data_IF_514939322358
#
_entry.id   IF_514939322358
#
_cell.length_a   1.000
_cell.length_b   1.000
_cell.length_c   1.000
_cell.angle_alpha   90.00
_cell.angle_beta   90.00
_cell.angle_gamma   90.00
#
_symmetry.space_group_name_H-M   'P 1'
#
loop_
_entity.id
_entity.type
_entity.pdbx_description
1 polymer ?
#
# COMPACT_ATOMS: atom_id res chain seq x y z
N UNK A 1 0.47 26.52 -5.79
CA UNK A 1 0.44 25.13 -5.42
C UNK A 1 1.39 24.99 -3.89
N UNK A 2 1.29 24.16 -2.94
CA UNK A 2 2.20 23.44 -2.55
C UNK A 2 1.98 21.83 -1.73
N UNK A 3 2.94 21.39 -2.52
CA UNK A 3 2.58 19.63 -2.33
C UNK A 3 3.88 19.49 -1.42
N UNK A 4 2.98 18.66 -0.32
CA UNK A 4 3.35 18.08 1.08
C UNK A 4 4.33 16.13 0.42
N UNK A 5 4.95 16.01 0.37
CA UNK A 5 5.75 14.79 0.29
C UNK A 5 6.24 14.01 1.99
N UNK A 6 5.28 12.68 2.45
CA UNK A 6 5.90 12.09 2.94
C UNK A 6 6.01 10.43 2.78
N UNK A 7 6.35 10.05 4.13
CA UNK A 7 6.53 8.54 4.11
C UNK A 7 7.81 8.26 2.84
N UNK A 8 7.72 7.32 2.36
CA UNK A 8 8.37 6.44 1.56
C UNK A 8 8.87 6.60 0.13
N UNK A 9 8.53 7.92 -0.23
CA UNK A 9 8.80 8.15 -1.53
C UNK A 9 10.08 8.73 -2.06
N UNK A 10 11.21 8.66 -1.40
CA UNK A 10 12.51 8.88 -1.59
C UNK A 10 12.96 7.19 -1.65
N UNK A 11 12.64 6.24 -1.21
CA UNK A 11 13.50 5.18 -1.48
C UNK A 11 13.24 3.96 -2.49
N UNK A 12 13.63 4.19 -3.41
CA UNK A 12 13.75 3.56 -5.25
C UNK A 12 13.91 1.50 -5.08
N UNK A 13 14.42 1.30 -3.65
CA UNK A 13 14.21 -0.13 -3.04
C UNK A 13 13.37 -0.13 -3.06
N UNK A 14 12.69 0.33 -2.42
CA UNK A 14 11.29 -0.39 -1.70
C UNK A 14 10.09 -0.48 -2.85
N UNK A 15 10.56 0.74 -3.65
CA UNK A 15 9.15 0.80 -5.08
C UNK A 15 9.90 -0.87 -5.69
N UNK A 16 11.20 -1.05 -6.17
CA UNK A 16 11.54 -2.34 -6.78
C UNK A 16 11.87 -3.39 -5.68
N UNK A 17 11.67 -3.74 -5.09
CA UNK A 17 11.30 -4.98 -4.03
C UNK A 17 12.36 -6.17 -4.28
N UNK A 18 12.32 -7.24 -3.97
CA UNK A 18 13.24 -8.43 -4.09
C UNK A 18 13.44 -8.71 -5.19
N UNK A 19 14.63 -9.78 -6.27
CA UNK A 19 15.32 -9.65 -6.81
C UNK A 19 15.87 -8.73 -7.87
N UNK A 20 15.83 -7.28 -7.11
CA UNK A 20 16.26 -5.84 -7.50
C UNK A 20 18.12 -5.95 -6.97
N UNK A 21 19.06 -5.85 -7.82
CA UNK A 21 20.30 -6.11 -8.02
C UNK A 21 20.57 -6.68 -5.83
N UNK A 22 20.02 -7.46 -5.48
CA UNK A 22 19.87 -8.29 -4.19
C UNK A 22 18.61 -9.26 -4.58
N UNK A 23 19.28 -10.09 -3.83
CA UNK A 23 18.11 -11.62 -3.37
C UNK A 23 16.58 -10.71 -3.25
N UNK A 24 16.98 -10.71 -1.76
CA UNK A 24 16.24 -10.39 -0.51
C UNK A 24 15.60 -8.79 -1.54
N UNK A 25 16.42 -8.23 -2.74
CA UNK A 25 16.25 -6.85 -2.80
C UNK A 25 17.49 -5.91 -2.42
N UNK A 26 17.38 -4.33 -2.43
CA UNK A 26 18.26 -3.81 -2.00
C UNK A 26 17.60 -3.13 -0.53
N UNK A 27 18.43 -2.81 0.56
CA UNK A 27 17.85 -2.36 1.74
C UNK A 27 18.19 -0.97 1.97
N UNK A 28 18.83 0.14 0.66
CA UNK A 28 19.14 1.25 0.81
C UNK A 28 18.83 1.63 -0.23
N UNK A 29 19.01 3.10 -0.93
CA UNK A 29 19.46 3.64 -2.18
C UNK A 29 20.87 3.73 -2.59
N UNK A 30 21.81 3.48 -2.22
CA UNK A 30 22.66 3.90 -2.46
C UNK A 30 23.69 3.39 -3.75
N UNK A 31 23.24 1.97 -4.04
CA UNK A 31 23.09 1.93 -5.33
C UNK A 31 22.41 1.97 -6.51
N UNK A 32 20.78 2.41 -6.05
CA UNK A 32 20.45 3.46 -7.18
C UNK A 32 20.95 4.27 -7.50
N UNK A 33 21.78 5.05 -6.60
CA UNK A 33 22.13 6.49 -7.24
C UNK A 33 23.15 6.41 -8.12
N UNK A 34 23.54 5.09 -8.23
CA UNK A 34 24.76 4.80 -9.41
C UNK A 34 23.75 4.17 -10.26
N UNK A 35 22.47 3.89 -10.45
CA UNK A 35 22.11 3.47 -11.72
C UNK A 35 21.10 4.47 -12.86
N UNK A 36 21.87 4.32 -13.78
CA UNK A 36 21.15 5.45 -15.10
C UNK A 36 19.57 5.19 -14.62
N UNK A 37 19.15 6.60 -15.18
CA UNK A 37 17.57 6.42 -14.89
C UNK A 37 16.70 5.90 -14.24
N UNK A 38 17.49 5.81 -12.75
CA UNK A 38 16.56 5.70 -11.38
C UNK A 38 16.37 6.71 -10.69
N UNK A 39 14.74 7.07 -10.84
CA UNK A 39 14.44 8.51 -10.28
C UNK A 39 13.06 8.01 -9.48
N UNK A 40 13.38 8.48 -7.73
CA UNK A 40 12.41 8.19 -7.06
C UNK A 40 11.47 9.43 -7.34
N UNK A 41 10.18 8.96 -6.54
CA UNK A 41 9.10 9.63 -6.55
C UNK A 41 9.48 11.04 -5.92
N UNK A 42 10.47 11.64 -4.52
CA UNK A 42 10.24 12.51 -4.55
C UNK A 42 11.18 14.15 -5.65
N UNK A 43 11.75 12.96 -6.13
CA UNK A 43 12.91 13.28 -7.26
C UNK A 43 12.22 13.99 -8.77
N UNK A 44 11.02 12.63 -9.32
CA UNK A 44 10.27 13.13 -10.30
C UNK A 44 9.50 14.44 -9.79
N UNK A 45 8.68 14.21 -8.30
CA UNK A 45 7.52 15.66 -8.29
C UNK A 45 8.39 16.70 -8.04
N UNK A 46 10.09 17.07 -7.50
CA UNK A 46 10.92 18.08 -7.74
C UNK A 46 11.44 18.57 -8.70
N UNK A 47 11.59 17.60 -10.07
CA UNK A 47 11.91 18.06 -11.44
C UNK A 47 10.39 18.58 -11.91
N UNK A 48 9.15 17.69 -12.33
CA UNK A 48 8.10 18.47 -12.44
C UNK A 48 7.62 20.11 -11.86
N UNK A 49 8.01 19.98 -10.45
CA UNK A 49 7.85 21.34 -9.90
C UNK A 49 8.49 22.60 -10.65
N UNK A 50 9.52 21.91 -10.31
CA UNK A 50 10.25 23.21 -11.33
C UNK A 50 10.04 23.30 -12.58
N UNK A 51 9.23 22.76 -13.17
CA UNK A 51 8.94 23.02 -14.79
C UNK A 51 7.73 23.71 -14.47
N UNK A 52 6.68 23.25 -13.21
CA UNK A 52 5.30 24.01 -13.95
C UNK A 52 4.84 24.98 -12.48
N UNK A 53 5.81 25.51 -11.47
CA UNK A 53 5.83 26.51 -10.89
C UNK A 53 4.89 26.34 -9.64
N UNK A 54 5.08 25.23 -8.95
CA UNK A 54 4.57 24.85 -7.80
C UNK A 54 5.76 24.69 -6.69
N UNK A 55 5.11 24.10 -5.65
CA UNK A 55 6.48 23.88 -4.86
C UNK A 55 6.60 22.35 -4.09
N UNK A 56 7.55 21.38 -4.16
CA UNK A 56 7.25 20.52 -3.37
C UNK A 56 8.27 20.37 -1.80
N UNK A 57 7.32 20.05 -1.24
CA UNK A 57 8.01 19.80 0.71
C UNK A 57 8.58 18.16 0.58
N UNK A 58 9.64 18.24 0.86
CA UNK A 58 9.74 16.68 1.35
C UNK A 58 10.15 16.61 2.50
N UNK A 59 9.17 15.32 3.65
CA UNK A 59 9.09 16.13 5.01
C UNK A 59 8.21 14.21 5.02
N UNK A 60 9.47 13.27 5.14
CA UNK A 60 9.10 11.97 5.27
C UNK A 60 8.32 11.77 6.71
N UNK A 61 8.62 12.45 7.71
CA UNK A 61 8.27 12.43 8.69
C UNK A 61 6.76 13.40 9.17
N UNK A 62 6.84 13.83 7.95
CA UNK A 62 5.52 14.84 8.74
C UNK A 62 5.27 15.82 9.40
N UNK A 63 6.44 16.09 9.87
CA UNK A 63 6.67 17.15 11.57
C UNK A 63 6.24 18.30 10.76
N UNK A 64 6.60 18.67 10.04
CA UNK A 64 6.07 20.23 9.29
C UNK A 64 4.77 20.28 9.06
N UNK A 65 3.98 19.41 8.80
CA UNK A 65 2.18 19.96 8.88
C UNK A 65 1.95 20.86 9.81
N UNK A 66 2.05 20.95 11.07
CA UNK A 66 1.91 21.79 11.77
C UNK A 66 1.89 23.35 11.84
N UNK A 67 2.68 23.85 11.04
CA UNK A 67 2.87 24.96 10.96
C UNK A 67 2.56 25.13 9.23
N UNK A 68 2.04 24.90 8.37
CA UNK A 68 2.25 24.70 6.74
C UNK A 68 0.60 24.54 5.88
N UNK A 69 0.44 25.57 5.56
CA UNK A 69 -1.09 25.25 3.80
C UNK A 69 -0.18 24.40 3.00
N UNK A 70 -0.68 23.39 3.27
CA UNK A 70 -0.37 22.33 1.98
C UNK A 70 -1.97 22.28 1.22
N UNK A 71 -1.68 22.54 -0.20
CA UNK A 71 -2.78 22.44 -1.47
C UNK A 71 -2.87 20.61 -1.35
N UNK A 72 -2.03 19.96 -1.37
CA UNK A 72 -1.98 18.46 -1.75
C UNK A 72 -1.42 17.78 -0.82
N UNK A 73 -1.28 16.74 -0.04
CA UNK A 73 -0.36 15.88 0.17
C UNK A 73 -0.58 14.20 -0.50
N UNK A 74 1.07 14.03 -0.39
CA UNK A 74 1.13 12.65 -1.11
C UNK A 74 1.92 12.14 -0.18
N UNK A 75 1.22 10.87 -0.24
CA UNK A 75 2.08 10.08 1.17
C UNK A 75 2.25 8.46 0.64
N UNK A 76 3.45 8.16 0.46
CA UNK A 76 3.86 6.77 0.25
C UNK A 76 4.37 5.74 1.61
N UNK A 77 3.58 4.81 1.11
CA UNK A 77 3.57 3.09 2.07
C UNK A 77 4.10 2.35 1.48
N UNK A 78 4.79 1.60 1.88
CA UNK A 78 5.67 0.57 1.11
C UNK A 78 5.63 -0.61 2.53
N UNK A 79 6.06 -2.09 1.98
CA UNK A 79 6.46 -3.00 2.31
C UNK A 79 7.98 -2.99 1.73
N UNK A 80 8.44 -3.45 2.99
CA UNK A 80 10.57 -3.80 2.77
C UNK A 80 10.60 -4.75 1.70
N UNK A 81 11.53 -4.78 0.67
CA UNK A 81 12.08 -5.78 -0.03
C UNK A 81 12.12 -7.31 0.55
N UNK A 82 11.55 -8.09 0.05
CA UNK A 82 11.45 -9.74 -0.13
C UNK A 82 11.79 -10.58 -1.12
N UNK A 83 12.24 -11.98 -1.17
CA UNK A 83 11.81 -12.71 -2.01
C UNK A 83 11.93 -14.08 -1.72
N UNK A 84 11.36 -14.72 -2.45
CA UNK A 84 11.21 -16.45 -1.96
C UNK A 84 10.59 -16.15 -0.45
N UNK A 85 10.63 -17.15 0.27
CA UNK A 85 10.57 -17.83 2.03
C UNK A 85 10.72 -16.48 2.71
N UNK A 86 10.60 -15.49 2.29
CA UNK A 86 11.30 -14.38 3.19
C UNK A 86 9.98 -13.29 3.58
N UNK A 87 9.58 -13.47 2.31
CA UNK A 87 7.94 -12.71 1.92
C UNK A 87 6.77 -13.38 2.40
N UNK A 88 7.17 -14.78 3.01
CA UNK A 88 6.21 -15.63 3.73
C UNK A 88 5.74 -15.05 4.95
N UNK A 89 4.45 -14.91 4.80
CA UNK A 89 3.62 -14.82 6.11
C UNK A 89 3.33 -15.45 7.06
N UNK A 90 4.11 -15.32 8.23
CA UNK A 90 4.06 -17.01 9.49
C UNK A 90 2.44 -16.87 9.70
N UNK A 91 2.81 -18.31 11.06
CA UNK A 91 1.39 -18.60 11.28
C UNK A 91 0.77 -17.60 11.94
N UNK A 92 -0.42 -16.77 12.39
CA UNK A 92 -0.99 -16.24 13.14
C UNK A 92 -0.77 -14.45 12.64
N UNK A 93 -0.19 -14.54 11.72
CA UNK A 93 -0.03 -13.33 10.88
C UNK A 93 -0.92 -13.17 10.11
N UNK A 94 -0.99 -11.84 9.82
CA UNK A 94 -2.06 -11.15 9.07
C UNK A 94 -1.96 -10.54 7.69
N UNK A 95 -2.91 -9.62 6.45
CA UNK A 95 -2.89 -9.07 5.25
C UNK A 95 -2.46 -7.39 5.84
N UNK A 96 -2.91 -7.13 7.04
CA UNK A 96 -2.48 -5.91 7.24
C UNK A 96 -1.36 -5.34 7.48
N UNK A 97 -0.93 -3.84 6.62
CA UNK A 97 -0.23 -3.36 6.61
C UNK A 97 0.74 -2.55 7.78
N UNK A 98 -0.14 -1.62 8.37
CA UNK A 98 0.41 -0.77 9.86
C UNK A 98 0.68 -1.90 11.08
N UNK A 99 -0.29 -3.59 10.97
CA UNK A 99 -0.27 -4.06 12.36
C UNK A 99 -0.23 -5.12 12.17
N UNK A 100 0.72 -6.30 12.22
CA UNK A 100 0.75 -7.87 12.22
C UNK A 100 1.46 -8.18 13.65
N UNK A 101 0.92 -8.99 13.90
CA UNK A 101 1.86 -9.52 15.26
C UNK A 101 1.94 -10.52 15.39
N UNK A 102 3.14 -10.73 14.25
CA UNK A 102 4.41 -11.49 13.97
C UNK A 102 5.09 -11.77 14.98
N UNK A 103 5.37 -13.37 15.49
CA UNK A 103 6.49 -13.74 15.90
C UNK A 103 7.91 -12.93 16.14
N UNK A 104 8.19 -13.09 14.03
CA UNK A 104 9.10 -12.54 14.01
C UNK A 104 9.01 -10.81 13.68
N UNK A 105 7.87 -10.25 13.92
CA UNK A 105 7.98 -8.48 13.39
C UNK A 105 7.98 -8.25 12.35
N UNK A 106 7.93 -9.45 11.59
CA UNK A 106 8.32 -8.71 9.53
C UNK A 106 6.97 -7.67 9.50
N UNK A 107 7.08 -7.62 7.82
CA UNK A 107 6.21 -7.02 7.30
C UNK A 107 5.09 -6.26 7.97
N UNK A 108 5.40 -5.73 8.81
CA UNK A 108 4.80 -4.61 9.55
C UNK A 108 5.04 -3.20 9.50
N UNK A 109 4.25 -2.10 9.65
CA UNK A 109 5.00 -0.83 9.40
C UNK A 109 3.77 0.24 9.77
N UNK A 110 3.43 0.34 11.30
CA UNK A 110 2.91 1.09 12.13
C UNK A 110 2.93 2.77 11.66
N UNK A 111 4.46 3.18 11.40
CA UNK A 111 4.78 4.52 11.06
C UNK A 111 3.75 4.94 10.35
N UNK A 112 3.09 4.04 9.14
CA UNK A 112 3.09 4.73 7.77
C UNK A 112 1.18 5.02 7.90
N UNK A 113 0.62 4.30 8.84
CA UNK A 113 -0.51 4.68 9.29
C UNK A 113 -0.44 5.97 10.48
N UNK A 114 0.56 5.67 11.37
CA UNK A 114 0.57 7.01 12.48
C UNK A 114 0.96 8.28 11.94
N UNK A 115 1.84 8.10 10.59
CA UNK A 115 2.02 9.71 9.90
C UNK A 115 0.80 10.11 9.26
N UNK A 116 0.12 8.99 8.87
CA UNK A 116 -1.19 9.49 7.68
C UNK A 116 -2.32 9.50 9.01
N UNK A 117 -2.60 9.29 9.75
CA UNK A 117 -3.36 9.97 11.07
C UNK A 117 -2.97 11.50 11.32
N UNK A 118 -1.73 11.78 11.83
CA UNK A 118 -1.32 12.74 11.86
C UNK A 118 -1.51 14.05 10.98
N UNK A 119 -1.26 13.53 9.49
CA UNK A 119 -2.03 14.14 8.50
C UNK A 119 -3.14 14.69 8.63
N UNK A 120 -3.98 13.34 8.52
CA UNK A 120 -5.35 13.50 8.67
C UNK A 120 -5.91 15.08 9.74
N UNK A 121 -5.50 14.50 10.84
CA UNK A 121 -5.62 14.86 12.24
C UNK A 121 -5.02 16.60 11.70
N UNK A 122 -3.81 16.82 11.26
CA UNK A 122 -3.36 18.24 11.11
C UNK A 122 -3.90 18.93 10.31
N UNK A 123 -4.56 18.14 9.37
CA UNK A 123 -5.04 18.91 8.05
C UNK A 123 -6.82 18.27 7.23
N UNK A 124 -7.32 18.17 8.06
CA UNK A 124 -8.54 17.63 7.47
C UNK A 124 -9.10 18.10 6.64
N UNK A 125 -9.15 19.02 5.80
CA UNK A 125 -9.71 19.38 5.06
C UNK A 125 -8.39 19.07 3.52
N UNK A 126 -7.17 18.99 4.00
CA UNK A 126 -6.09 19.03 2.60
C UNK A 126 -6.54 16.94 2.00
N UNK A 127 -6.53 17.71 0.47
CA UNK A 127 -6.19 16.23 -0.18
C UNK A 127 -5.46 14.92 0.22
N UNK A 128 -5.28 14.00 0.77
CA UNK A 128 -4.62 13.24 1.02
C UNK A 128 -4.77 11.84 -0.20
N UNK A 129 -3.48 11.87 -1.44
CA UNK A 129 -2.97 10.85 -2.20
C UNK A 129 -2.02 10.07 -1.19
N UNK A 130 -2.79 8.78 -1.16
CA UNK A 130 -1.98 7.23 -0.57
C UNK A 130 -1.14 6.71 -1.56
N UNK A 131 -0.12 6.78 -1.92
CA UNK A 131 0.57 5.60 -2.43
C UNK A 131 0.93 4.39 -2.29
N UNK A 132 0.69 3.02 -2.14
CA UNK A 132 0.92 1.92 -1.87
C UNK A 132 2.16 1.14 -2.87
N UNK A 133 3.60 0.78 -2.18
CA UNK A 133 4.71 0.04 -3.20
C UNK A 133 4.49 -1.08 -2.47
N UNK A 134 4.02 -2.56 -2.60
CA UNK A 134 4.10 -3.84 -1.93
C UNK A 134 3.91 -4.66 -3.32
N UNK A 135 4.50 -5.78 -2.80
CA UNK A 135 4.63 -7.08 -3.24
C UNK A 135 3.43 -8.26 -3.99
N UNK A 136 2.22 -7.84 -2.86
CA UNK A 136 1.10 -8.13 -2.92
C UNK A 136 -0.38 -7.49 -2.32
N UNK A 137 -1.41 -7.84 -2.68
CA UNK A 137 -2.35 -6.86 -1.99
C UNK A 137 -2.34 -6.98 -0.38
N UNK A 138 -3.04 -6.32 0.34
CA UNK A 138 -2.96 -5.96 1.78
C UNK A 138 -4.16 -5.57 2.18
N UNK A 139 -4.34 -5.73 3.23
CA UNK A 139 -5.88 -5.10 4.17
C UNK A 139 -5.20 -3.84 4.68
N UNK A 140 -5.77 -2.24 3.85
CA UNK A 140 -5.71 -1.38 4.13
C UNK A 140 -6.94 -0.33 4.00
N UNK A 141 -8.04 -0.97 4.62
CA UNK A 141 -9.05 -0.18 4.44
C UNK A 141 -8.79 1.28 5.73
N UNK A 142 -7.87 1.11 6.68
CA UNK A 142 -7.75 2.30 7.63
C UNK A 142 -7.34 3.29 6.96
N UNK A 143 -6.40 2.88 6.24
CA UNK A 143 -5.43 4.23 5.38
C UNK A 143 -6.28 4.29 3.96
N UNK A 144 -7.33 4.04 3.60
CA UNK A 144 -7.87 4.16 2.30
C UNK A 144 -8.83 5.01 2.83
N UNK A 145 -9.56 4.88 4.56
CA UNK A 145 -10.54 5.71 4.96
C UNK A 145 -10.19 7.06 5.17
N UNK A 146 -8.64 7.02 5.65
CA UNK A 146 -8.09 8.80 5.81
C UNK A 146 -7.19 9.10 4.58
N UNK A 147 -7.47 8.18 3.12
CA UNK A 147 -7.20 9.47 2.15
C UNK A 147 -8.25 9.93 0.98
N UNK A 148 -7.61 10.84 0.17
CA UNK A 148 -8.86 11.12 -0.84
C UNK A 148 -8.69 10.34 -1.87
N UNK A 149 -7.59 10.04 -2.15
CA UNK A 149 -6.96 8.87 -3.15
C UNK A 149 -6.69 8.13 -2.81
N UNK A 150 -6.40 6.68 -2.94
CA UNK A 150 -5.30 5.25 -2.84
C UNK A 150 -5.18 4.57 -4.25
N UNK A 151 -3.55 4.81 -4.27
CA UNK A 151 -3.00 4.36 -5.33
C UNK A 151 -1.86 3.02 -5.19
N UNK A 152 -2.92 2.13 -5.71
CA UNK A 152 -1.72 0.29 -5.38
C UNK A 152 -0.51 0.77 -6.65
N UNK A 153 0.41 0.86 -6.59
CA UNK A 153 1.53 1.21 -7.11
C UNK A 153 2.41 -0.39 -7.66
N UNK A 154 2.29 -1.23 -7.20
CA UNK A 154 3.30 -2.40 -6.89
C UNK A 154 4.35 -2.04 -6.64
N UNK A 155 5.24 -2.95 -7.50
CA UNK A 155 7.00 -2.80 -7.58
C UNK A 155 7.61 -1.85 -9.04
N UNK A 156 7.27 -0.44 -9.16
CA UNK A 156 7.50 0.05 -10.32
C UNK A 156 8.57 -0.05 -10.36
N UNK A 157 9.51 0.38 -9.63
CA UNK A 157 11.22 0.20 -9.61
C UNK A 157 11.97 1.73 -10.43
N UNK A 158 12.76 1.66 -11.07
CA UNK A 158 13.58 2.24 -11.49
C UNK A 158 12.90 3.77 -12.06
N UNK A 159 11.78 3.24 -12.28
CA UNK A 159 11.02 4.53 -13.19
C UNK A 159 9.50 5.10 -12.16
N UNK A 160 9.65 4.61 -11.39
CA UNK A 160 8.30 4.49 -10.22
C UNK A 160 8.14 6.19 -10.32
N UNK A 161 9.01 6.79 -10.40
CA UNK A 161 9.26 8.83 -10.01
C UNK A 161 8.39 9.19 -11.24
N UNK A 162 8.64 8.82 -12.32
CA UNK A 162 8.49 9.59 -13.78
C UNK A 162 6.88 8.77 -13.76
N UNK A 163 6.87 7.66 -13.90
CA UNK A 163 5.25 7.36 -14.08
C UNK A 163 4.18 7.03 -13.35
N UNK A 164 4.53 7.52 -11.74
CA UNK A 164 3.81 7.74 -10.80
C UNK A 164 3.27 9.58 -10.64
N UNK A 165 4.03 10.59 -10.86
CA UNK A 165 4.17 12.21 -11.29
C UNK A 165 3.02 12.20 -12.18
N UNK A 166 3.01 11.80 -13.37
CA UNK A 166 2.43 12.28 -14.49
C UNK A 166 0.48 11.73 -13.64
N UNK A 167 0.43 11.03 -13.33
CA UNK A 167 -0.94 10.38 -12.73
C UNK A 167 -1.79 11.32 -12.03
N UNK A 168 -1.52 11.84 -10.49
CA UNK A 168 -2.14 13.21 -9.78
C UNK A 168 -1.66 14.43 -10.63
N UNK A 169 -1.17 14.82 -11.68
CA UNK A 169 -1.86 16.06 -12.72
C UNK A 169 -2.20 15.78 -13.79
N UNK A 170 -2.86 15.00 -14.08
CA UNK A 170 -3.47 14.64 -14.96
C UNK A 170 -3.02 14.41 -16.36
N UNK A 171 -1.60 14.35 -16.15
CA UNK A 171 -0.88 14.07 -17.76
C UNK A 171 -1.56 12.90 -18.99
N UNK A 172 -1.39 12.07 -17.16
CA UNK A 172 -1.85 10.47 -18.12
C UNK A 172 -2.96 10.11 -17.75
N UNK A 173 -3.71 9.07 -17.98
CA UNK A 173 -4.70 8.76 -17.39
C UNK A 173 -4.58 6.86 -16.41
N UNK A 174 -5.37 6.29 -15.76
CA UNK A 174 -5.04 5.23 -15.50
C UNK A 174 -5.77 4.07 -15.84
N UNK A 175 -4.92 3.41 -16.51
CA UNK A 175 -4.99 1.88 -17.37
C UNK A 175 -5.20 0.96 -16.35
N UNK A 176 -4.35 0.93 -15.60
CA UNK A 176 -3.56 -0.30 -14.44
C UNK A 176 -5.50 -0.78 -14.35
N UNK A 177 -5.50 -2.25 -14.05
CA UNK A 177 -6.61 -2.85 -13.65
C UNK A 177 -6.22 -3.97 -12.46
N UNK A 178 -6.83 -4.23 -11.21
CA UNK A 178 -6.21 -5.35 -10.68
C UNK A 178 -5.84 -6.37 -11.27
N UNK A 179 -4.75 -7.18 -10.84
CA UNK A 179 -4.59 -8.49 -11.39
C UNK A 179 -4.96 -9.60 -10.67
N UNK A 180 -5.19 -9.03 -9.27
CA UNK A 180 -5.16 -9.87 -7.71
C UNK A 180 -6.62 -9.21 -7.48
N UNK A 181 -7.25 -10.21 -6.91
CA UNK A 181 -8.36 -10.11 -6.16
C UNK A 181 -7.86 -9.26 -4.67
N UNK A 182 -8.74 -7.84 -3.89
CA UNK A 182 -7.85 -6.96 -2.98
C UNK A 182 -9.19 -7.85 -1.72
N UNK A 183 -8.30 -7.75 -0.75
CA UNK A 183 -9.24 -8.94 0.47
C UNK A 183 -9.60 -7.46 1.29
N UNK A 184 -10.88 -8.16 2.02
CA UNK A 184 -11.90 -7.77 2.35
C UNK A 184 -11.68 -7.68 3.75
N UNK A 185 -11.13 -8.93 4.15
CA UNK A 185 -10.70 -8.66 5.71
C UNK A 185 -9.41 -8.93 6.03
N UNK A 186 -8.51 -9.08 7.17
CA UNK A 186 -7.11 -9.15 7.39
C UNK A 186 -6.58 -10.58 7.11
N UNK A 187 -7.40 -11.70 7.39
CA UNK A 187 -7.50 -12.97 7.33
C UNK A 187 -7.52 -13.45 5.68
N UNK A 188 -8.11 -12.55 4.96
CA UNK A 188 -8.48 -13.59 3.50
C UNK A 188 -7.45 -13.49 2.09
N UNK A 189 -6.78 -14.66 2.91
CA UNK A 189 -5.22 -15.16 2.13
C UNK A 189 -5.65 -15.49 0.81
N UNK A 190 -6.51 -16.10 0.57
CA UNK A 190 -6.71 -17.09 -0.58
C UNK A 190 -8.43 -16.61 -1.20
N UNK A 191 -8.76 -15.83 -1.92
CA UNK A 191 -10.26 -16.08 -2.73
C UNK A 191 -10.52 -16.50 -4.07
N UNK A 192 -10.93 -18.18 -3.64
CA UNK A 192 -11.30 -18.56 -5.01
C UNK A 192 -12.18 -18.38 -5.22
N UNK A 193 -12.92 -19.35 -6.45
CA UNK A 193 -13.71 -19.39 -7.18
C UNK A 193 -14.85 -20.38 -6.66
N UNK A 194 -16.23 -19.69 -6.04
CA UNK A 194 -17.28 -20.73 -5.49
C UNK A 194 -17.08 -20.89 -3.37
N UNK A 195 -16.16 -20.28 -3.24
CA UNK A 195 -15.97 -20.21 -1.84
C UNK A 195 -16.62 -19.38 -1.26
N UNK A 196 -17.64 -18.35 -2.05
CA UNK A 196 -18.22 -17.57 -1.29
C UNK A 196 -18.04 -16.26 -0.70
N UNK A 197 -16.64 -16.21 -0.93
CA UNK A 197 -15.95 -14.81 0.20
C UNK A 197 -15.82 -13.65 -1.03
N UNK A 198 -16.18 -12.50 -0.68
CA UNK A 198 -16.01 -11.41 -1.45
C UNK A 198 -14.82 -10.80 -0.90
N UNK A 199 -13.95 -9.80 -2.54
CA UNK A 199 -13.28 -9.29 -2.36
C UNK A 199 -14.06 -7.76 -2.21
N UNK A 200 -12.91 -6.68 -1.55
CA UNK A 200 -13.09 -5.28 -0.76
C UNK A 200 -12.96 -4.79 -2.87
N UNK A 201 -12.46 -5.20 -3.34
CA UNK A 201 -12.13 -4.68 -4.69
C UNK A 201 -11.62 -6.20 -5.72
N UNK A 202 -12.39 -6.49 -6.82
CA UNK A 202 -12.59 -7.45 -7.58
C UNK A 202 -11.58 -7.35 -8.44
N UNK A 203 -11.01 -8.42 -8.89
CA UNK A 203 -10.43 -8.87 -10.14
C UNK A 203 -10.83 -7.82 -11.23
N UNK A 204 -9.96 -7.16 -11.63
CA UNK A 204 -10.04 -6.27 -12.58
C UNK A 204 -10.66 -5.06 -12.30
N UNK A 205 -10.45 -4.44 -11.55
CA UNK A 205 -11.48 -3.46 -10.38
C UNK A 205 -10.25 -2.48 -10.99
N UNK A 206 -10.30 -1.13 -10.94
CA UNK A 206 -9.34 0.03 -11.23
C UNK A 206 -10.35 1.61 -11.90
N UNK A 207 -10.23 2.23 -10.95
CA UNK A 207 -10.84 3.59 -11.76
C UNK A 207 -9.66 4.37 -12.61
N UNK A 208 -10.35 5.48 -13.32
CA UNK A 208 -9.49 6.07 -14.48
C UNK A 208 -10.43 8.01 -13.65
N UNK A 209 -9.56 8.48 -14.20
CA UNK A 209 -10.54 10.13 -14.73
C UNK A 209 -11.87 10.40 -15.04
N UNK A 210 -12.18 9.07 -16.09
CA UNK A 210 -13.34 9.40 -16.62
C UNK A 210 -14.23 8.96 -15.88
N UNK A 211 -14.03 8.04 -14.57
CA UNK A 211 -15.08 7.83 -13.43
C UNK A 211 -15.57 8.18 -12.22
N UNK A 212 -16.74 9.05 -12.87
CA UNK A 212 -17.29 10.16 -12.10
C UNK A 212 -17.53 9.28 -10.79
N UNK A 213 -16.71 9.13 -9.65
CA UNK A 213 -17.14 8.78 -8.34
C UNK A 213 -16.96 9.44 -7.21
N UNK A 214 -17.29 10.70 -6.76
CA UNK A 214 -17.24 11.66 -5.89
C UNK A 214 -16.79 10.51 -4.40
N UNK A 215 -15.85 11.01 -3.30
CA UNK A 215 -15.59 10.32 -2.39
C UNK A 215 -16.39 10.79 -1.58
N UNK A 216 -17.29 12.02 -0.85
CA UNK A 216 -18.30 11.81 -0.81
C UNK A 216 -19.75 11.27 -0.66
N UNK A 217 -19.79 10.52 -1.45
CA UNK A 217 -20.97 9.33 -1.81
C UNK A 217 -19.94 7.96 -1.85
N UNK A 218 -19.37 7.81 -1.35
CA UNK A 218 -18.77 6.67 -0.95
C UNK A 218 -18.65 6.12 0.73
N UNK A 219 -19.33 5.66 1.12
CA UNK A 219 -19.10 5.26 2.99
C UNK A 219 -17.70 4.81 3.30
N UNK A 220 -17.31 4.81 4.24
CA UNK A 220 -15.83 4.88 5.15
C UNK A 220 -16.12 3.19 4.78
N UNK A 221 -15.20 2.43 4.66
CA UNK A 221 -15.19 0.41 4.46
C UNK A 221 -14.74 0.43 6.49
N UNK A 222 -15.35 -0.25 6.37
CA UNK A 222 -15.24 -1.21 7.62
C UNK A 222 -13.92 -1.23 7.87
N UNK A 223 -13.51 -1.04 9.29
CA UNK A 223 -12.05 -1.37 9.81
C UNK A 223 -12.24 -2.10 10.99
N UNK A 224 -11.37 -3.44 10.40
CA UNK A 224 -11.35 -4.76 11.73
C UNK A 224 -10.04 -4.38 12.09
N UNK A 225 -10.31 -4.37 13.28
CA UNK A 225 -8.66 -4.35 14.36
C UNK A 225 -8.47 -6.16 14.20
N UNK A 226 -7.76 -6.60 14.04
CA UNK A 226 -7.30 -8.04 14.67
C UNK A 226 -5.38 -7.86 15.01
N UNK A 227 -5.59 -8.97 15.78
CA UNK A 227 -4.30 -9.22 16.65
C UNK A 227 -3.25 -9.90 15.54
N UNK A 228 -4.31 -11.39 15.10
CA UNK A 228 -3.96 -12.50 14.98
C UNK A 228 -4.64 -13.12 13.60
N UNK A 229 -4.18 -13.52 12.56
CA UNK A 229 -5.28 -14.74 12.05
C UNK A 229 -4.73 -16.29 12.32
N UNK A 230 -5.76 -16.85 13.62
CA UNK A 230 -5.21 -18.03 13.96
C UNK A 230 -5.87 -19.29 12.62
N UNK A 231 -4.66 -19.90 12.27
CA UNK A 231 -5.25 -20.99 11.17
C UNK A 231 -6.16 -21.92 12.11
N UNK A 232 -7.25 -21.93 11.38
CA UNK A 232 -8.31 -22.77 12.16
C UNK A 232 -7.69 -24.40 11.78
N UNK A 233 -7.02 -24.72 10.95
CA UNK A 233 -6.15 -25.73 10.81
C UNK A 233 -4.85 -26.14 11.77
N UNK A 234 -4.69 -25.12 12.49
CA UNK A 234 -3.57 -25.79 13.66
C UNK A 234 -3.75 -26.60 14.25
N UNK A 235 -5.49 -27.12 14.31
CA UNK A 235 -5.88 -27.79 15.51
C UNK A 235 -6.40 -29.25 15.03
N UNK A 236 -6.27 -29.06 13.41
CA UNK A 236 -6.53 -30.72 12.76
C UNK A 236 -5.18 -31.55 12.88
N UNK A 237 -5.08 -32.15 14.30
CA UNK A 237 -4.79 -33.29 14.11
C UNK A 237 -4.85 -34.97 13.31
N UNK A 238 -5.11 -34.38 11.66
CA UNK A 238 -5.52 -35.65 11.20
C UNK A 238 -5.16 -35.81 9.66
N UNK A 239 -5.12 -36.78 8.86
CA UNK A 239 -3.98 -36.82 7.90
C UNK A 239 -4.42 -36.38 6.19
N UNK A 240 -5.21 -34.92 6.38
CA UNK A 240 -5.34 -34.14 5.42
C UNK A 240 -5.11 -32.55 5.45
N UNK A 241 -4.14 -32.28 6.04
CA UNK A 241 -3.35 -30.92 6.25
C UNK A 241 -3.05 -30.45 4.95
N UNK A 242 -3.46 -30.68 3.95
CA UNK A 242 -3.32 -29.97 2.56
C UNK A 242 -4.16 -28.57 2.66
N UNK A 243 -3.70 -27.35 2.04
CA UNK A 243 -4.35 -26.07 1.82
C UNK A 243 -5.22 -26.18 0.70
N UNK A 244 -5.69 -27.23 0.30
CA UNK A 244 -6.85 -27.57 -0.35
C UNK A 244 -8.34 -28.05 0.70
N UNK A 245 -7.79 -28.36 2.24
CA UNK A 245 -9.34 -28.55 2.92
C UNK A 245 -9.91 -27.64 2.84
N UNK A 246 -11.78 -27.98 2.90
CA UNK A 246 -12.39 -26.74 2.91
C UNK A 246 -12.77 -26.25 4.47
N UNK A 247 -11.95 -27.03 5.53
CA UNK A 247 -11.89 -26.82 6.57
C UNK A 247 -10.68 -25.84 6.82
N UNK A 248 -9.94 -25.54 5.89
CA UNK A 248 -9.17 -24.49 6.09
C UNK A 248 -9.21 -23.08 5.54
N UNK A 249 -10.68 -23.13 5.59
CA UNK A 249 -11.11 -21.92 4.63
C UNK A 249 -10.99 -20.59 5.74
N UNK A 250 -9.40 -19.83 5.67
CA UNK A 250 -9.29 -18.33 6.54
C UNK A 250 -10.64 -17.80 6.01
N UNK A 251 -11.47 -17.29 6.20
CA UNK A 251 -12.09 -15.89 5.46
C UNK A 251 -14.35 -16.08 5.71
N UNK A 252 -14.43 -17.21 6.47
CA UNK A 252 -16.06 -17.40 7.04
C UNK A 252 -16.17 -16.39 7.95
N UNK A 253 -16.54 -15.03 7.53
CA UNK A 253 -17.24 -14.30 8.93
C UNK A 253 -18.14 -15.28 9.52
N UNK A 254 -18.03 -15.50 10.86
CA UNK A 254 -18.49 -15.88 11.49
C UNK A 254 -19.68 -15.51 12.48
N UNK A 255 -20.96 -14.95 11.05
CA UNK A 255 -22.51 -15.04 11.44
C UNK A 255 -22.86 -15.54 11.60
N UNK A 256 -22.84 -15.73 12.96
CA UNK A 256 -24.08 -16.94 13.16
C UNK A 256 -24.37 -16.03 15.03
#
# INVERSE_FOLDING_TARGET
MRVLVMGKARWIHLACGGWTMGWQGQVNDDVFDTVDNAVSLIKALQEHSNRNNYTVVDDEEGKGMLNSDYDVIIHVIAEDPYAEVYGDLDDGESLMHHRNQSRSGRHTYPEDLIRLKHARDSAPTTPIITILYSGRPLYVNEEINLSDAFVAAWLPCKQAGPGLTDLPFGAVNFTGRLSMKWPDHPCQFNIRKGDGQLPRFPYSYGLSYEDTHPRNDMPLLDVIELNTCLNPCSDLDGEDNTWESPDCDLGRSSNV
#
